data_IF_736220780635
#
_entry.id   IF_736220780635
#
_cell.length_a   1.000
_cell.length_b   1.000
_cell.length_c   1.000
_cell.angle_alpha   90.00
_cell.angle_beta   90.00
_cell.angle_gamma   90.00
#
_symmetry.space_group_name_H-M   'P 1'
#
loop_
_entity.id
_entity.type
_entity.pdbx_description
1 polymer ?
#
# COMPACT_ATOMS: atom_id res chain seq x y z
N UNK A 1 25.65 -2.20 -1.81
CA UNK A 1 24.96 -1.96 -1.14
C UNK A 1 24.95 -0.66 0.09
N UNK A 2 25.74 -0.01 -0.02
CA UNK A 2 26.49 1.14 1.15
C UNK A 2 26.10 2.35 0.48
N UNK A 3 26.21 2.89 -0.44
CA UNK A 3 25.83 3.36 -1.33
C UNK A 3 23.82 4.28 -0.82
N UNK A 4 23.21 3.51 -0.71
CA UNK A 4 21.75 4.16 -0.56
C UNK A 4 21.75 4.54 0.96
N UNK A 5 21.83 5.57 1.64
CA UNK A 5 21.57 5.78 2.77
C UNK A 5 20.55 5.00 3.14
N UNK A 6 20.11 4.59 3.56
CA UNK A 6 18.67 3.88 3.90
C UNK A 6 18.57 4.28 5.23
N UNK A 7 17.60 5.02 5.64
CA UNK A 7 17.11 5.28 6.95
C UNK A 7 16.64 3.90 7.23
N UNK A 8 17.21 3.43 8.88
CA UNK A 8 16.52 2.55 9.61
C UNK A 8 15.06 2.59 9.66
N UNK A 9 13.77 1.43 10.00
CA UNK A 9 12.70 1.38 9.99
C UNK A 9 12.30 2.44 11.27
N UNK A 10 13.02 2.74 11.84
CA UNK A 10 12.38 3.57 13.27
C UNK A 10 12.51 4.98 12.24
N UNK A 11 13.60 5.08 11.60
CA UNK A 11 13.63 6.83 11.05
C UNK A 11 12.26 6.67 10.28
N UNK A 12 12.13 5.35 9.28
CA UNK A 12 10.97 5.76 8.38
C UNK A 12 9.44 5.85 8.91
N UNK A 13 9.73 5.25 10.25
CA UNK A 13 8.34 5.47 10.53
C UNK A 13 8.36 6.63 11.48
N UNK A 14 9.16 7.63 11.99
CA UNK A 14 8.99 9.48 11.91
C UNK A 14 9.46 10.24 10.55
N UNK A 15 9.48 9.93 9.45
CA UNK A 15 8.88 10.81 8.47
C UNK A 15 7.99 11.11 8.06
N UNK A 16 7.56 12.09 7.74
CA UNK A 16 6.27 12.98 7.40
C UNK A 16 5.62 11.78 6.41
N UNK A 17 4.70 11.82 6.14
CA UNK A 17 4.61 10.68 5.18
C UNK A 17 3.50 11.73 4.45
N UNK A 18 3.19 11.01 2.96
CA UNK A 18 2.91 11.55 2.21
C UNK A 18 1.31 11.45 2.70
N UNK A 19 0.30 11.83 2.92
CA UNK A 19 -0.59 11.81 2.50
C UNK A 19 -2.12 11.67 1.55
N UNK A 20 -1.52 9.97 1.64
CA UNK A 20 -2.34 9.52 0.76
C UNK A 20 -2.53 8.03 0.86
N UNK A 21 -3.60 7.32 0.51
CA UNK A 21 -3.74 6.71 0.70
C UNK A 21 -4.10 5.43 -0.58
N UNK A 22 -3.02 4.17 -0.75
CA UNK A 22 -3.48 3.02 -1.94
C UNK A 22 -4.64 2.38 -1.56
N UNK A 23 -5.09 1.66 -2.45
CA UNK A 23 -6.53 1.14 -2.12
C UNK A 23 -6.02 -0.23 -3.61
N UNK A 24 -6.07 -1.40 -3.06
CA UNK A 24 -6.05 -2.53 -4.39
C UNK A 24 -7.12 -2.97 -3.44
N UNK A 25 -7.84 -3.07 -5.11
CA UNK A 25 -9.30 -3.52 -5.23
C UNK A 25 -8.74 -5.00 -6.01
N UNK A 26 -9.27 -6.11 -5.24
CA UNK A 26 -9.29 -7.60 -5.47
C UNK A 26 -8.60 -7.91 -6.02
N UNK A 27 -6.84 -7.75 -5.60
CA UNK A 27 -5.61 -7.82 -6.21
C UNK A 27 -5.55 -9.13 -5.93
N UNK A 28 -5.26 -10.20 -7.09
CA UNK A 28 -4.75 -11.61 -7.10
C UNK A 28 -3.30 -12.42 -6.72
N UNK A 29 -2.55 -11.24 -7.77
CA UNK A 29 -1.18 -11.14 -7.46
C UNK A 29 -0.28 -11.21 -6.43
N UNK A 30 -0.12 -11.97 -5.55
CA UNK A 30 0.91 -11.80 -4.50
C UNK A 30 2.20 -10.92 -4.74
N UNK A 31 2.67 -11.03 -6.17
CA UNK A 31 4.54 -10.30 -6.55
C UNK A 31 3.61 -8.90 -6.80
N UNK A 32 2.53 -8.67 -7.51
CA UNK A 32 1.83 -6.98 -7.52
C UNK A 32 1.93 -6.32 -5.89
N UNK A 33 0.93 -7.21 -5.36
CA UNK A 33 1.04 -7.01 -3.97
C UNK A 33 2.53 -6.19 -3.05
N UNK A 34 3.28 -7.28 -2.75
CA UNK A 34 4.58 -6.71 -2.67
C UNK A 34 5.25 -6.27 -3.51
N UNK A 35 4.80 -5.84 -4.73
CA UNK A 35 5.60 -4.67 -5.26
C UNK A 35 5.09 -3.47 -5.03
N UNK A 36 3.62 -3.09 -4.48
CA UNK A 36 3.16 -2.37 -4.39
C UNK A 36 3.57 -1.27 -2.82
N UNK A 37 3.81 -2.61 -1.94
CA UNK A 37 4.12 -2.27 -1.19
C UNK A 37 5.83 -1.66 -0.76
N UNK A 38 6.63 -1.92 -1.74
CA UNK A 38 7.57 -1.82 -2.06
C UNK A 38 7.33 -0.07 -2.78
N UNK A 39 6.86 0.11 -3.73
CA UNK A 39 6.24 1.28 -4.27
C UNK A 39 5.80 2.50 -2.93
N UNK A 40 4.81 1.83 -2.12
CA UNK A 40 4.70 2.52 -0.82
C UNK A 40 5.68 2.69 -0.04
N UNK A 41 6.59 2.33 0.82
CA UNK A 41 7.72 2.38 0.92
C UNK A 41 8.54 3.62 0.43
N UNK A 42 8.85 3.58 -1.16
CA UNK A 42 9.83 4.29 -1.56
C UNK A 42 8.96 5.81 -1.86
N UNK A 43 7.95 5.93 -1.49
CA UNK A 43 7.00 7.27 -1.77
C UNK A 43 6.95 7.33 -0.60
N UNK A 44 6.88 6.97 0.82
CA UNK A 44 6.34 7.17 2.17
C UNK A 44 4.73 7.46 2.22
N UNK A 45 4.54 6.69 0.96
CA UNK A 45 2.74 6.27 1.82
C UNK A 45 1.92 6.22 3.09
N UNK A 46 1.15 6.98 3.55
CA UNK A 46 1.05 6.86 5.05
C UNK A 46 0.25 5.54 4.65
N UNK A 47 -0.65 5.31 3.96
CA UNK A 47 -1.07 3.42 4.34
C UNK A 47 -1.56 3.06 2.77
N UNK A 48 -1.73 1.76 2.87
CA UNK A 48 -1.95 0.72 1.73
C UNK A 48 -2.98 0.19 2.46
N UNK A 49 -4.20 0.21 1.45
CA UNK A 49 -5.29 -1.01 2.23
C UNK A 49 -5.37 -1.99 0.82
N UNK A 50 -6.22 -3.33 1.22
CA UNK A 50 -6.01 -4.36 0.83
C UNK A 50 -7.23 -5.11 1.02
N UNK A 51 -8.12 -5.13 0.14
CA UNK A 51 -9.50 -5.46 -0.17
C UNK A 51 -9.99 -6.90 -0.72
N UNK A 52 -11.04 -7.26 0.08
CA UNK A 52 -11.33 -8.25 -0.64
C UNK A 52 -10.48 -9.66 -0.13
N UNK A 53 -10.12 -10.10 -1.74
CA UNK A 53 -9.78 -11.53 -1.72
C UNK A 53 -7.89 -11.07 -1.82
N UNK A 54 -7.68 -9.84 -1.85
CA UNK A 54 -6.24 -9.50 -2.21
C UNK A 54 -5.46 -10.16 -0.95
N UNK A 55 -4.39 -11.01 -1.17
CA UNK A 55 -3.33 -11.41 -0.50
C UNK A 55 -2.34 -10.62 0.61
N UNK A 56 -2.81 -10.80 1.89
CA UNK A 56 -1.97 -9.97 2.85
C UNK A 56 -0.76 -10.48 3.33
N UNK A 57 0.35 -9.68 4.21
CA UNK A 57 1.00 -10.41 5.20
C UNK A 57 0.89 -11.57 5.80
N UNK A 58 1.38 -11.86 6.46
CA UNK A 58 2.41 -12.63 6.08
C UNK A 58 2.80 -13.82 5.16
N UNK A 59 3.15 -13.51 3.97
CA UNK A 59 2.83 -14.60 2.79
C UNK A 59 4.39 -13.85 2.04
N UNK A 60 5.10 -15.94 1.94
CA UNK A 60 6.51 -15.89 0.97
C UNK A 60 6.34 -15.11 -0.26
N UNK A 61 5.69 -14.97 -0.92
CA UNK A 61 5.92 -14.42 -2.21
C UNK A 61 5.53 -12.99 -2.37
N UNK A 62 4.76 -12.19 -1.24
CA UNK A 62 4.56 -10.96 -1.00
C UNK A 62 6.12 -10.65 -0.19
N UNK A 63 6.52 -11.06 0.73
CA UNK A 63 7.78 -10.79 1.37
C UNK A 63 8.93 -10.87 0.17
N UNK A 64 8.97 -11.65 -0.73
CA UNK A 64 10.13 -12.06 -1.27
C UNK A 64 10.54 -10.41 -2.29
N UNK A 65 8.90 -10.07 -2.34
CA UNK A 65 9.13 -8.52 -3.23
C UNK A 65 8.76 -7.63 -2.58
N UNK A 66 8.61 -7.19 -1.46
CA UNK A 66 8.31 -6.10 -0.76
C UNK A 66 9.59 -5.83 -0.12
N UNK A 67 10.50 -6.86 0.20
CA UNK A 67 12.02 -6.33 0.58
C UNK A 67 12.45 -5.99 1.81
N UNK A 68 11.02 -6.19 2.88
CA UNK A 68 10.92 -5.42 4.31
C UNK A 68 9.58 -4.57 3.82
N UNK A 69 9.55 -3.99 2.94
CA UNK A 69 8.25 -2.62 3.26
C UNK A 69 7.46 -3.38 3.82
N UNK A 70 6.93 -4.39 4.13
CA UNK A 70 5.40 -4.89 4.83
C UNK A 70 5.56 -4.67 6.62
N UNK A 71 6.89 -3.98 6.93
CA UNK A 71 7.23 -4.11 8.12
C UNK A 71 7.44 -2.00 8.65
N UNK A 72 7.34 -1.59 7.45
CA UNK A 72 7.69 0.03 7.59
C UNK A 72 6.02 0.72 6.78
N UNK A 73 5.66 -0.26 5.68
CA UNK A 73 4.52 0.31 5.76
C UNK A 73 3.44 0.13 6.27
N UNK A 74 2.24 1.31 6.96
CA UNK A 74 1.15 0.90 7.66
C UNK A 74 -0.36 0.07 6.43
N UNK A 75 -0.48 -0.92 7.25
CA UNK A 75 -1.46 -0.93 6.31
C UNK A 75 -2.54 -1.92 7.24
N UNK A 76 -3.71 -2.14 5.93
CA UNK A 76 -4.87 -2.51 7.15
C UNK A 76 -5.97 -3.44 5.53
N UNK A 77 -6.51 -4.84 6.22
CA UNK A 77 -7.08 -5.37 5.38
C UNK A 77 -8.55 -5.49 5.57
N UNK A 78 -9.40 -4.66 4.43
CA UNK A 78 -10.91 -4.90 4.67
C UNK A 78 -11.68 -6.06 3.58
N UNK A 79 -12.60 -6.37 4.18
CA UNK A 79 -13.50 -7.16 3.65
C UNK A 79 -14.05 -6.76 2.27
N UNK A 80 -14.59 -5.94 1.98
CA UNK A 80 -14.78 -5.23 0.34
C UNK A 80 -14.29 -3.75 0.16
N UNK A 81 -14.04 -3.71 -1.31
CA UNK A 81 -13.10 -2.42 -1.71
C UNK A 81 -13.85 -1.18 -1.08
N UNK A 82 -15.32 -1.36 -0.71
CA UNK A 82 -16.23 -0.04 -0.42
C UNK A 82 -16.29 -0.15 1.13
N UNK A 83 -16.14 -0.61 2.16
CA UNK A 83 -15.67 -0.55 3.25
C UNK A 83 -14.14 0.27 3.32
N UNK A 84 -12.96 -0.11 2.55
CA UNK A 84 -12.02 0.39 2.21
C UNK A 84 -12.36 1.81 1.78
N UNK A 85 -13.09 2.28 0.63
CA UNK A 85 -13.65 3.70 0.29
C UNK A 85 -14.01 4.49 1.55
N UNK A 86 -15.15 4.33 2.41
CA UNK A 86 -15.58 4.45 3.40
C UNK A 86 -15.02 4.77 4.45
N UNK A 87 -13.72 3.88 4.61
CA UNK A 87 -12.72 4.47 5.82
C UNK A 87 -11.98 5.57 5.58
N UNK A 88 -11.40 5.88 3.90
CA UNK A 88 -10.23 6.61 3.94
C UNK A 88 -11.88 7.56 3.21
N UNK A 89 -13.03 8.04 3.52
CA UNK A 89 -13.87 9.24 3.45
C UNK A 89 -14.08 9.47 4.57
N UNK A 90 -14.21 8.82 5.79
CA UNK A 90 -14.69 9.22 6.97
C UNK A 90 -13.37 10.12 7.19
N UNK A 91 -11.85 9.45 7.22
CA UNK A 91 -10.54 9.94 7.43
C UNK A 91 -10.50 11.37 6.71
N UNK A 92 -11.10 11.95 5.63
CA UNK A 92 -11.58 13.11 5.29
C UNK A 92 -10.46 13.20 3.08
N UNK A 93 -10.54 11.53 3.20
CA UNK A 93 -9.67 11.75 2.07
C UNK A 93 -10.81 11.72 0.95
N UNK A 94 -10.37 12.05 -0.23
CA UNK A 94 -11.01 12.20 -2.19
C UNK A 94 -10.70 11.26 -2.37
N UNK A 95 -11.29 9.97 -3.24
CA UNK A 95 -10.82 8.74 -3.22
C UNK A 95 -11.11 8.95 -4.93
N UNK A 96 -9.98 8.24 -5.47
CA UNK A 96 -10.15 8.20 -7.01
C UNK A 96 -9.93 6.95 -7.33
N UNK A 97 -10.47 6.31 -8.26
CA UNK A 97 -10.05 5.22 -9.36
C UNK A 97 -9.02 5.23 -10.17
N UNK A 98 -8.48 4.40 -10.81
CA UNK A 98 -7.51 4.19 -11.95
C UNK A 98 -7.80 2.71 -12.49
N UNK A 99 -8.52 3.61 -13.55
CA UNK A 99 -8.39 2.13 -14.54
C UNK A 99 -8.32 2.71 -16.40
N UNK A 100 -8.43 1.45 -16.86
CA UNK A 100 -8.04 1.28 -18.54
C UNK A 100 -9.02 1.32 -18.89
N UNK A 101 -10.27 2.59 -19.18
CA UNK A 101 -11.07 3.16 -19.94
C UNK A 101 -10.77 4.42 -21.00
N UNK A 102 -10.90 4.60 -22.10
CA UNK A 102 -10.80 5.68 -22.82
C UNK A 102 -11.72 6.57 -22.32
N UNK A 103 -11.35 8.12 -22.35
CA UNK A 103 -12.32 9.17 -21.45
C UNK A 103 -12.59 9.12 -19.77
N UNK A 104 -11.75 7.90 -19.36
CA UNK A 104 -11.70 7.95 -17.64
C UNK A 104 -11.39 9.33 -17.33
N UNK A 105 -11.83 9.88 -15.83
CA UNK A 105 -11.31 10.98 -15.29
C UNK A 105 -10.27 11.12 -14.30
#
# INVERSE_FOLDING_TARGET
MDELERLQPEQLKAIEKNKLIVILDDVRSMHNVGSTFRTCDAFAVESLFLCGYTPAPPHRDIHKTALGATETVSWKHFATTQDAVQAARDLGYKVYSVEQAHSSI
#
